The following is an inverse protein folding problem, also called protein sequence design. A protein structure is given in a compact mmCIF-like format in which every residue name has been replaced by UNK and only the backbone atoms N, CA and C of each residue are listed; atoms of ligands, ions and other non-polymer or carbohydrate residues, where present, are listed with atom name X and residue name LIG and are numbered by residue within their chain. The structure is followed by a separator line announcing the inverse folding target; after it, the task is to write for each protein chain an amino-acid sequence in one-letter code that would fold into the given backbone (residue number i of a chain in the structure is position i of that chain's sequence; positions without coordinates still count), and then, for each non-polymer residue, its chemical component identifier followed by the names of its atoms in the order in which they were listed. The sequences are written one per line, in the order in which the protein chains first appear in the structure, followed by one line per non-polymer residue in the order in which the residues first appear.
data_IF_308112227597
#
_entry.id   IF_308112227597
#
_cell.length_a   1.000
_cell.length_b   1.000
_cell.length_c   1.000
_cell.angle_alpha   90.00
_cell.angle_beta   90.00
_cell.angle_gamma   90.00
#
_symmetry.space_group_name_H-M   'P 1'
#
loop_
_entity.id
_entity.type
_entity.pdbx_description
1 polymer ?
#
# COMPACT_ATOMS: atom_id res chain seq x y z
N UNK A 1 -11.12 24.64 -6.76
CA UNK A 1 -10.40 24.29 -7.44
C UNK A 1 -9.01 23.91 -6.74
N UNK A 2 -9.12 22.98 -5.73
CA UNK A 2 -8.12 22.62 -4.59
C UNK A 2 -9.18 21.24 -3.60
N UNK A 3 -8.45 20.17 -4.59
CA UNK A 3 -8.95 18.88 -3.55
C UNK A 3 -8.06 17.79 -4.20
N UNK A 4 -7.38 17.72 -5.55
CA UNK A 4 -6.39 16.87 -5.72
C UNK A 4 -5.27 16.65 -5.01
N UNK A 5 -4.43 17.56 -4.79
CA UNK A 5 -3.58 17.53 -4.00
C UNK A 5 -3.53 16.54 -2.27
N UNK A 6 -4.84 16.87 -1.93
CA UNK A 6 -4.51 16.62 -0.46
C UNK A 6 -4.99 15.41 -0.32
N UNK A 7 -5.38 14.15 -1.82
CA UNK A 7 -5.75 12.86 -1.49
C UNK A 7 -4.37 11.97 -1.21
N UNK A 8 -3.35 12.84 -1.60
CA UNK A 8 -2.15 12.12 -2.00
C UNK A 8 -1.55 12.22 -0.43
N UNK A 9 -1.68 12.26 1.04
CA UNK A 9 -1.20 12.74 2.10
C UNK A 9 -1.77 11.48 2.53
N UNK A 10 -2.51 10.83 1.90
CA UNK A 10 -3.95 9.92 2.82
C UNK A 10 -3.30 8.43 2.27
N UNK A 11 -2.39 8.58 1.48
CA UNK A 11 -1.71 7.20 0.38
C UNK A 11 0.02 6.99 0.96
N UNK A 12 -0.57 6.26 1.22
CA UNK A 12 1.35 5.68 1.40
C UNK A 12 1.62 4.44 0.33
N UNK A 13 2.62 4.64 0.09
CA UNK A 13 3.27 3.36 -0.77
C UNK A 13 4.25 2.30 0.55
N UNK A 14 4.09 1.11 0.18
CA UNK A 14 5.04 0.39 1.01
C UNK A 14 5.59 -1.27 -0.33
N UNK A 15 6.93 -0.90 0.39
CA UNK A 15 7.63 -1.78 -1.27
C UNK A 15 8.62 -2.56 -0.64
N UNK A 16 9.14 -3.79 -0.89
CA UNK A 16 9.87 -4.72 -0.37
C UNK A 16 9.23 -5.33 0.05
N UNK A 17 8.12 -5.88 0.18
CA UNK A 17 7.07 -6.90 0.84
C UNK A 17 7.42 -8.22 0.38
N UNK A 18 7.86 -9.36 1.01
CA UNK A 18 7.80 -10.64 0.60
C UNK A 18 6.83 -11.61 0.29
N UNK A 19 6.89 -11.84 -0.70
CA UNK A 19 5.80 -12.56 -1.45
C UNK A 19 5.04 -13.65 -0.39
N UNK A 20 5.10 -14.10 0.36
CA UNK A 20 4.62 -14.66 1.43
C UNK A 20 2.89 -13.93 1.67
N UNK A 21 3.11 -12.84 2.21
CA UNK A 21 2.42 -12.06 2.82
C UNK A 21 1.18 -11.81 1.77
N UNK A 22 -0.23 -12.19 1.69
CA UNK A 22 -1.38 -11.94 1.45
C UNK A 22 -1.76 -10.46 1.33
N UNK A 23 -2.62 -10.29 0.64
CA UNK A 23 -3.45 -9.14 1.03
C UNK A 23 -3.95 -8.68 2.05
N UNK A 24 -4.50 -9.55 2.29
CA UNK A 24 -4.80 -10.29 4.13
C UNK A 24 -4.48 -9.89 5.32
N UNK A 25 -3.27 -9.86 5.09
CA UNK A 25 -2.01 -9.59 6.06
C UNK A 25 -1.74 -8.89 6.39
N UNK A 26 -1.19 -8.34 4.81
CA UNK A 26 -0.91 -6.82 4.41
C UNK A 26 -2.28 -5.90 5.03
N UNK A 27 -3.48 -6.16 4.83
CA UNK A 27 -3.94 -4.97 5.64
C UNK A 27 -4.51 -5.18 7.32
N UNK A 28 -4.18 -6.43 7.34
CA UNK A 28 -4.58 -6.54 9.09
C UNK A 28 -3.66 -5.72 9.44
N UNK A 29 -2.18 -6.05 9.61
CA UNK A 29 -0.90 -5.60 9.81
C UNK A 29 -0.93 -3.89 10.20
N UNK A 30 -1.64 -3.23 8.69
CA UNK A 30 -1.74 -1.81 8.44
C UNK A 30 -2.67 -1.33 9.15
N UNK A 31 -4.04 -1.86 9.44
CA UNK A 31 -4.97 -1.37 9.89
C UNK A 31 -5.00 -1.20 11.53
N UNK A 32 -4.32 -2.16 11.99
CA UNK A 32 -3.60 -1.93 13.95
C UNK A 32 -2.94 -0.08 13.83
N UNK A 33 -3.05 0.49 12.77
CA UNK A 33 -2.27 1.73 12.47
C UNK A 33 -4.04 3.24 12.42
N UNK A 34 -4.68 2.63 11.61
CA UNK A 34 -5.73 3.06 11.52
C UNK A 34 -6.55 2.50 10.63
N UNK A 35 -7.75 3.30 10.34
CA UNK A 35 -8.74 2.91 9.22
C UNK A 35 -8.14 2.96 7.94
N UNK A 36 -8.52 2.00 7.09
CA UNK A 36 -7.99 1.75 5.89
C UNK A 36 -8.90 1.95 4.73
N UNK A 37 -9.12 2.89 3.99
CA UNK A 37 -10.01 3.20 3.27
C UNK A 37 -10.18 2.62 1.65
N UNK A 38 -8.82 2.46 1.24
CA UNK A 38 -8.56 1.89 0.23
C UNK A 38 -7.30 0.56 -0.06
N UNK A 39 -7.11 0.20 -0.54
CA UNK A 39 -5.65 -0.92 -0.44
C UNK A 39 -5.77 -1.56 -2.24
N UNK A 40 -4.62 -1.31 -2.81
CA UNK A 40 -4.23 -1.79 -3.68
C UNK A 40 -2.55 -2.25 -3.58
N UNK A 41 -2.67 -3.83 -4.14
CA UNK A 41 -1.60 -4.50 -4.59
C UNK A 41 -1.12 -4.40 -5.48
N UNK A 42 -0.14 -4.55 -5.95
CA UNK A 42 0.86 -4.75 -7.49
C UNK A 42 0.85 -6.07 -7.29
N UNK A 43 0.05 -6.88 -8.15
CA UNK A 43 -0.12 -7.87 -8.63
C UNK A 43 0.57 -7.69 -10.11
N UNK A 44 1.14 -9.39 -10.26
CA UNK A 44 1.47 -9.72 -11.53
C UNK A 44 0.16 -10.08 -12.57
N UNK A 45 0.27 -9.99 -13.64
CA UNK A 45 -1.60 -10.72 -14.66
C UNK A 45 -1.00 -11.62 -15.04
N UNK A 46 0.11 -11.80 -15.43
CA UNK A 46 0.37 -13.98 -15.94
C UNK A 46 0.67 -14.29 -15.14
N UNK A 47 1.53 -14.43 -13.74
CA UNK A 47 1.82 -15.02 -12.92
C UNK A 47 0.44 -15.35 -11.52
N UNK A 48 -0.35 -14.07 -11.30
CA UNK A 48 -0.76 -13.65 -10.04
C UNK A 48 -0.06 -13.20 -8.87
N UNK A 49 1.21 -13.34 -8.57
CA UNK A 49 2.16 -13.17 -7.83
C UNK A 49 1.69 -11.35 -7.31
N UNK A 50 2.15 -11.06 -6.45
CA UNK A 50 2.79 -9.85 -5.60
C UNK A 50 3.68 -9.19 -6.43
N UNK A 51 3.76 -8.25 -6.49
CA UNK A 51 5.23 -7.39 -6.96
C UNK A 51 5.90 -6.93 -5.68
N UNK A 52 5.79 -7.73 -4.65
CA UNK A 52 6.29 -6.66 -3.33
C UNK A 52 5.98 -5.37 -3.32
N UNK A 53 4.80 -4.67 -3.66
CA UNK A 53 4.70 -3.16 -3.86
C UNK A 53 3.14 -3.11 -3.47
N UNK A 54 2.66 -2.18 -2.71
CA UNK A 54 0.76 -1.99 -2.49
C UNK A 54 1.24 -0.56 -2.22
N UNK A 55 0.01 -0.11 -2.07
CA UNK A 55 -0.66 1.25 -1.88
C UNK A 55 -1.81 1.24 -1.10
N UNK A 56 -1.54 2.21 0.02
CA UNK A 56 -2.74 1.88 0.38
C UNK A 56 -3.47 2.95 1.63
N UNK A 57 -4.47 3.62 1.40
CA UNK A 57 -5.51 4.63 1.71
C UNK A 57 -5.60 4.76 3.07
N UNK A 58 -5.51 5.28 4.04
CA UNK A 58 -6.07 5.45 5.37
C UNK A 58 -6.92 6.79 5.00
N UNK A 59 -7.96 6.81 6.23
CA UNK A 59 -8.94 7.93 6.87
C UNK A 59 -8.40 8.96 7.05
N UNK A 60 -7.27 8.70 7.52
CA UNK A 60 -6.53 10.45 8.51
C UNK A 60 -4.68 10.07 7.74
N UNK A 61 -4.42 11.10 7.78
CA UNK A 61 -2.87 11.43 7.39
C UNK A 61 -1.61 11.29 8.23
N UNK A 62 -2.47 11.43 9.80
CA UNK A 62 -1.37 11.05 10.93
C UNK A 62 -1.07 9.33 10.78
N UNK A 63 -2.13 8.14 10.34
CA UNK A 63 -2.31 6.96 10.64
C UNK A 63 -1.10 7.01 9.21
N UNK A 64 -1.10 7.52 8.02
CA UNK A 64 -0.14 7.19 7.22
C UNK A 64 1.15 7.73 7.68
N UNK A 65 1.50 8.50 8.49
CA UNK A 65 2.80 8.76 8.98
C UNK A 65 3.43 7.92 10.22
N UNK A 66 2.57 7.65 11.20
CA UNK A 66 2.84 6.29 11.92
C UNK A 66 3.44 5.31 10.84
N UNK A 67 2.06 4.60 10.07
CA UNK A 67 2.51 3.45 9.30
C UNK A 67 3.82 3.41 8.49
N UNK A 68 4.10 4.80 7.59
CA UNK A 68 5.30 4.42 7.49
C UNK A 68 6.62 5.18 8.51
N UNK A 69 6.74 5.60 9.53
CA UNK A 69 7.89 5.70 10.10
C UNK A 69 8.13 4.21 10.89
N UNK A 70 7.05 3.74 10.92
CA UNK A 70 7.12 2.11 12.28
C UNK A 70 7.36 1.14 10.90
N UNK A 71 6.69 0.90 9.67
CA UNK A 71 7.08 0.07 8.99
C UNK A 71 8.62 0.59 8.16
N UNK A 72 9.05 1.67 7.70
CA UNK A 72 9.70 2.27 7.02
C UNK A 72 11.14 1.41 7.72
N UNK A 73 11.73 0.88 6.93
CA UNK A 73 13.29 -0.17 7.77
C UNK A 73 12.42 -1.13 8.62
N UNK A 74 11.70 -1.87 8.69
CA UNK A 74 10.93 -2.99 9.49
C UNK A 74 11.54 -4.17 8.71
N UNK A 75 12.01 -4.74 9.53
CA UNK A 75 12.44 -6.28 8.42
C UNK A 75 11.80 -7.43 8.70
N UNK A 76 10.86 -7.69 7.97
CA UNK A 76 9.87 -9.13 7.87
C UNK A 76 10.61 -9.93 7.23
N UNK A 77 10.71 -11.17 7.31
CA UNK A 77 10.97 -12.39 6.98
C UNK A 77 12.53 -12.15 6.62
N UNK A 78 13.46 -11.71 7.33
CA UNK A 78 14.51 -11.23 6.57
C UNK A 78 14.86 -10.33 5.47
N UNK A 79 13.76 -9.60 5.34
CA UNK A 79 13.47 -8.60 4.29
C UNK A 79 13.36 -7.10 4.62
N UNK A 80 14.34 -5.72 4.67
CA UNK A 80 13.65 -4.80 5.01
C UNK A 80 12.63 -4.18 3.78
N UNK A 81 11.67 -3.71 4.67
CA UNK A 81 10.22 -3.70 4.17
C UNK A 81 10.83 -1.96 4.10
N UNK A 82 10.27 -1.17 2.84
CA UNK A 82 10.43 0.26 2.29
C UNK A 82 8.57 0.56 2.74
N UNK A 83 8.25 1.82 3.69
CA UNK A 83 7.20 2.46 3.47
C UNK A 83 7.67 4.29 3.28
N UNK A 84 6.86 4.74 2.31
CA UNK A 84 7.38 6.22 2.03
C UNK A 84 5.30 6.70 2.12
N UNK A 85 5.32 8.32 1.58
CA UNK A 85 3.88 8.55 1.18
C UNK A 85 4.11 8.27 -0.14
N UNK A 86 3.28 8.35 -0.70
CA UNK A 86 2.79 8.39 -2.01
C UNK A 86 2.99 10.16 -2.87
N UNK A 87 3.68 9.93 -4.07
CA UNK A 87 3.94 11.16 -4.82
C UNK A 87 3.02 11.11 -5.84
N UNK A 88 2.14 9.96 -6.58
CA UNK A 88 1.56 9.41 -7.88
C UNK A 88 0.10 9.18 -8.00
N UNK A 89 -0.73 10.06 -7.49
CA UNK A 89 -1.97 9.24 -7.45
C UNK A 89 -2.33 8.86 -8.67
N UNK A 90 -2.14 9.94 -10.03
CA UNK A 90 -2.45 9.20 -11.30
C UNK A 90 -2.01 7.45 -11.93
N UNK A 91 -0.59 6.98 -11.14
CA UNK A 91 -0.17 5.86 -11.20
C UNK A 91 -0.95 4.24 -10.11
N UNK A 92 -1.69 5.12 -9.39
CA UNK A 92 -2.39 4.25 -8.00
C UNK A 92 -3.91 4.31 -8.46
N UNK A 93 -4.52 5.34 -9.33
CA UNK A 93 -5.87 5.48 -10.00
C UNK A 93 -6.09 4.68 -11.41
N UNK A 94 -4.69 4.75 -12.02
CA UNK A 94 -4.39 3.99 -13.11
C UNK A 94 -4.24 2.45 -12.57
N UNK A 95 -3.71 1.93 -11.61
CA UNK A 95 -4.06 0.78 -11.04
C UNK A 95 -5.41 0.16 -10.90
N UNK A 96 -6.26 -0.83 -11.93
CA UNK A 96 -7.51 -0.99 -11.56
C UNK A 96 -7.68 -1.86 -10.58
N UNK A 97 -8.78 -2.07 -9.75
CA UNK A 97 -9.06 -3.38 -9.31
C UNK A 97 -9.50 -4.42 -10.25
N UNK A 98 -9.36 -4.21 -11.38
CA UNK A 98 -9.66 -5.73 -12.30
C UNK A 98 -8.46 -6.30 -12.68
N UNK A 99 -7.29 -6.17 -12.10
CA UNK A 99 -6.06 -7.16 -12.25
C UNK A 99 -6.55 -7.92 -10.77
N UNK A 100 -7.50 -8.27 -9.74
CA UNK A 100 -7.50 -8.77 -8.21
C UNK A 100 -8.02 -10.00 -8.94
N UNK A 101 -8.33 -10.71 -10.00
CA UNK A 101 -8.88 -11.93 -9.86
C UNK A 101 -8.75 -12.39 -11.34
N UNK A 102 -8.07 -13.43 -12.12
CA UNK A 102 -8.22 -14.24 -13.13
C UNK A 102 -9.33 -14.96 -13.23
N UNK A 103 -9.92 -14.67 -14.50
CA UNK A 103 -11.39 -15.45 -14.94
C UNK A 103 -12.56 -15.36 -14.52
#
# INVERSE_FOLDING_TARGET
MSSSDDELKYWIYAGALPFELTEGDIICVFSQYGEILQFVLARDKETGKSRGFCFIKYEDARSCELAVDNFNGATILGRRIKASFASNLTAIKNMRPADVAPR
#
